data_IF_551697961656
#
_entry.id   IF_551697961656
#
_cell.length_a   1.000
_cell.length_b   1.000
_cell.length_c   1.000
_cell.angle_alpha   90.00
_cell.angle_beta   90.00
_cell.angle_gamma   90.00
#
_symmetry.space_group_name_H-M   'P 1'
#
loop_
_entity.id
_entity.type
_entity.pdbx_description
1 polymer ?
#
# COMPACT_ATOMS: atom_id res chain seq x y z
N UNK A 1 -43.28 15.94 -12.62
CA UNK A 1 -42.61 15.25 -11.55
C UNK A 1 -41.50 14.71 -11.91
N UNK A 2 -41.22 13.56 -12.99
CA UNK A 2 -39.59 12.71 -13.35
C UNK A 2 -38.77 13.81 -12.55
N UNK A 3 -38.62 14.72 -12.95
CA UNK A 3 -37.10 15.98 -13.19
C UNK A 3 -36.85 16.36 -11.62
N UNK A 4 -37.50 16.31 -10.49
CA UNK A 4 -37.32 16.62 -9.33
C UNK A 4 -36.40 15.01 -8.51
N UNK A 5 -37.43 14.15 -9.16
CA UNK A 5 -36.50 13.08 -8.28
C UNK A 5 -35.69 12.64 -8.86
N UNK A 6 -35.22 13.17 -10.24
CA UNK A 6 -33.95 12.45 -10.75
C UNK A 6 -32.56 13.95 -10.08
N UNK A 7 -33.04 14.70 -10.12
CA UNK A 7 -32.08 15.80 -9.53
C UNK A 7 -32.06 15.31 -8.13
N UNK A 8 -32.28 14.89 -6.85
CA UNK A 8 -32.56 14.08 -6.11
C UNK A 8 -31.71 13.16 -6.06
N UNK A 9 -31.87 12.08 -7.04
CA UNK A 9 -31.12 10.95 -6.99
C UNK A 9 -29.62 11.21 -7.16
N UNK A 10 -28.68 12.41 -7.65
CA UNK A 10 -27.76 12.99 -8.09
C UNK A 10 -27.36 13.33 -6.70
N UNK A 11 -27.83 13.84 -5.83
CA UNK A 11 -27.30 14.48 -4.49
C UNK A 11 -26.08 13.06 -3.95
N UNK A 12 -26.49 11.82 -4.63
CA UNK A 12 -25.58 10.91 -4.23
C UNK A 12 -24.80 10.10 -5.43
N UNK A 13 -24.48 11.00 -5.91
CA UNK A 13 -23.53 10.51 -7.06
C UNK A 13 -22.23 9.48 -6.53
N UNK A 14 -21.71 8.77 -7.55
CA UNK A 14 -20.26 7.87 -7.18
C UNK A 14 -19.25 9.15 -6.85
N UNK A 15 -19.16 10.43 -7.30
CA UNK A 15 -18.24 11.52 -7.65
C UNK A 15 -18.46 12.13 -6.30
N UNK A 16 -20.19 12.33 -5.40
CA UNK A 16 -19.93 13.13 -3.88
C UNK A 16 -19.08 11.98 -3.35
N UNK A 17 -19.61 10.93 -3.49
CA UNK A 17 -18.94 9.84 -2.47
C UNK A 17 -17.32 9.77 -2.37
N UNK A 18 -16.83 9.61 -3.50
CA UNK A 18 -15.88 9.82 -3.36
C UNK A 18 -15.01 11.20 -3.25
N UNK A 19 -15.70 11.75 -3.41
CA UNK A 19 -14.87 13.34 -2.65
C UNK A 19 -15.05 12.95 -1.23
N UNK A 20 -16.10 13.04 -0.89
CA UNK A 20 -15.76 12.89 0.99
C UNK A 20 -15.02 11.97 1.47
N UNK A 21 -14.92 10.64 0.86
CA UNK A 21 -13.76 9.71 1.28
C UNK A 21 -12.24 10.83 0.94
N UNK A 22 -12.01 10.96 0.12
CA UNK A 22 -10.83 12.14 -0.72
C UNK A 22 -10.69 13.17 0.28
N UNK A 23 -11.43 13.67 0.87
CA UNK A 23 -12.05 15.40 1.46
C UNK A 23 -10.81 15.15 1.99
N UNK A 24 -10.62 14.36 3.27
CA UNK A 24 -9.83 14.55 4.44
C UNK A 24 -7.94 14.32 4.07
N UNK A 25 -7.95 13.49 2.87
CA UNK A 25 -6.25 13.23 2.29
C UNK A 25 -5.93 14.47 2.11
N UNK A 26 -6.73 15.38 1.47
CA UNK A 26 -6.25 17.12 0.75
C UNK A 26 -6.81 17.99 2.17
N UNK A 27 -7.15 17.48 2.81
CA UNK A 27 -7.41 18.39 4.07
C UNK A 27 -6.58 19.90 4.37
N UNK A 28 -5.58 19.62 3.90
CA UNK A 28 -4.06 20.29 4.29
C UNK A 28 -3.67 21.20 3.41
N UNK A 29 -4.18 21.22 2.44
CA UNK A 29 -4.18 22.27 1.09
C UNK A 29 -5.52 23.49 0.92
N UNK A 30 -5.03 24.04 0.05
CA UNK A 30 -6.31 25.11 -0.43
C UNK A 30 -7.05 24.09 -1.21
N UNK A 31 -8.45 24.65 -0.87
CA UNK A 31 -9.49 24.37 -1.93
C UNK A 31 -9.38 24.07 -3.32
N UNK A 32 -8.92 25.08 -4.00
CA UNK A 32 -8.35 24.83 -5.35
C UNK A 32 -7.39 23.69 -5.58
N UNK A 33 -6.48 23.74 -5.01
CA UNK A 33 -5.81 22.81 -5.11
C UNK A 33 -6.07 21.22 -4.78
N UNK A 34 -6.59 20.95 -3.14
CA UNK A 34 -7.51 20.00 -3.59
C UNK A 34 -8.71 19.54 -4.14
N UNK A 35 -9.37 20.27 -4.70
CA UNK A 35 -10.29 19.75 -5.80
C UNK A 35 -9.63 19.33 -7.32
N UNK A 36 -8.43 20.36 -7.82
CA UNK A 36 -7.24 19.40 -8.40
C UNK A 36 -6.69 18.49 -8.42
N UNK A 37 -6.51 17.25 -7.00
CA UNK A 37 -5.77 16.66 -6.67
C UNK A 37 -6.80 15.42 -7.09
N UNK A 38 -8.01 15.82 -6.51
CA UNK A 38 -9.31 14.82 -6.77
C UNK A 38 -9.87 14.43 -8.31
N UNK A 39 -9.54 15.81 -8.93
CA UNK A 39 -9.52 15.08 -10.35
C UNK A 39 -8.40 14.40 -10.72
N UNK A 40 -6.93 14.68 -10.71
CA UNK A 40 -6.74 13.96 -10.88
C UNK A 40 -6.46 12.08 -9.75
N UNK A 41 -6.94 12.05 -9.15
CA UNK A 41 -7.21 10.76 -8.79
C UNK A 41 -8.66 10.03 -9.50
N UNK A 42 -9.77 11.08 -9.85
CA UNK A 42 -10.87 10.58 -10.53
C UNK A 42 -10.16 10.18 -11.94
N UNK A 43 -9.05 10.49 -12.44
CA UNK A 43 -8.67 9.87 -13.92
C UNK A 43 -7.85 9.34 -13.79
N UNK A 44 -7.67 8.67 -12.84
CA UNK A 44 -6.67 7.30 -12.11
C UNK A 44 -7.60 6.30 -11.94
N UNK A 45 -8.68 6.58 -11.44
CA UNK A 45 -10.04 5.83 -11.08
C UNK A 45 -10.62 4.98 -12.37
N UNK A 46 -10.54 5.91 -13.39
CA UNK A 46 -11.12 6.11 -14.67
C UNK A 46 -10.53 5.78 -16.01
N UNK A 47 -9.40 5.78 -15.95
CA UNK A 47 -8.64 5.43 -16.81
C UNK A 47 -7.75 4.15 -16.78
N UNK A 48 -8.20 3.40 -17.69
CA UNK A 48 -7.21 1.76 -18.00
C UNK A 48 -5.86 1.66 -17.70
N UNK A 49 -5.18 2.90 -18.32
CA UNK A 49 -3.64 3.58 -18.46
C UNK A 49 -3.70 4.89 -17.73
N UNK A 50 -3.10 5.38 -16.70
CA UNK A 50 -2.91 7.03 -16.85
C UNK A 50 -1.57 6.87 -17.05
N UNK A 51 -1.20 7.30 -18.41
CA UNK A 51 0.22 7.43 -19.72
C UNK A 51 0.67 9.16 -18.91
N UNK A 52 -0.01 9.83 -18.83
CA UNK A 52 0.17 11.14 -18.38
C UNK A 52 -0.77 11.91 -18.27
N UNK A 53 -0.32 13.31 -17.58
CA UNK A 53 -1.30 14.46 -17.33
C UNK A 53 -1.89 14.74 -17.86
N UNK A 54 -0.98 15.12 -19.17
CA UNK A 54 -1.29 15.63 -20.59
C UNK A 54 -2.59 14.08 -21.15
N UNK A 55 -2.47 13.18 -20.77
CA UNK A 55 -3.33 11.97 -21.22
C UNK A 55 -4.64 12.23 -20.57
N UNK A 56 -4.61 12.43 -19.16
CA UNK A 56 -5.58 12.63 -18.35
C UNK A 56 -6.01 13.59 -18.71
N UNK A 57 -5.79 15.16 -18.88
CA UNK A 57 -6.46 16.11 -19.22
C UNK A 57 -7.30 16.25 -20.30
N UNK A 58 -6.69 15.62 -21.55
CA UNK A 58 -7.02 15.37 -22.62
C UNK A 58 -9.15 14.57 -22.76
N UNK A 59 -8.38 13.22 -21.59
CA UNK A 59 -9.72 12.24 -22.18
C UNK A 59 -10.38 12.52 -20.59
N UNK A 60 -9.91 13.06 -19.17
CA UNK A 60 -10.91 13.10 -18.56
C UNK A 60 -11.39 14.54 -18.27
N UNK A 61 -9.98 15.21 -17.50
CA UNK A 61 -10.05 16.52 -16.70
C UNK A 61 -10.83 17.64 -17.38
N UNK A 62 -10.19 17.75 -18.84
CA UNK A 62 -11.45 18.87 -19.97
C UNK A 62 -12.54 18.51 -19.65
N UNK A 63 -13.33 17.27 -19.78
CA UNK A 63 -14.46 17.10 -19.47
C UNK A 63 -15.10 17.51 -18.34
N UNK A 64 -14.47 16.88 -17.47
CA UNK A 64 -14.90 17.72 -15.95
C UNK A 64 -14.69 18.47 -15.53
N UNK A 65 -13.74 19.72 -15.52
CA UNK A 65 -13.36 20.92 -15.26
C UNK A 65 -13.04 22.11 -16.22
N UNK A 66 -13.07 23.36 -16.84
CA UNK A 66 -12.31 24.08 -17.47
C UNK A 66 -11.24 24.37 -16.79
N UNK A 67 -10.09 23.86 -16.56
CA UNK A 67 -9.02 23.96 -15.81
C UNK A 67 -8.20 23.70 -17.28
N UNK A 68 -7.28 25.02 -17.33
CA UNK A 68 -6.03 24.34 -17.94
C UNK A 68 -5.17 22.99 -17.99
N UNK A 69 -4.38 22.67 -18.37
CA UNK A 69 -3.20 21.42 -18.60
C UNK A 69 -2.26 21.82 -17.44
N UNK A 70 -1.64 23.21 -17.54
CA UNK A 70 -0.51 23.49 -16.94
C UNK A 70 -1.50 23.53 -15.42
N UNK A 71 -2.19 24.15 -14.86
CA UNK A 71 -2.46 24.08 -13.57
C UNK A 71 -2.37 22.74 -12.94
N UNK A 72 -2.55 21.40 -13.58
CA UNK A 72 -2.59 20.13 -12.80
C UNK A 72 -0.99 19.45 -12.69
N UNK A 73 -0.15 19.99 -13.65
CA UNK A 73 1.39 20.36 -13.56
C UNK A 73 1.93 21.06 -12.52
N UNK A 74 0.98 22.43 -12.06
CA UNK A 74 1.85 23.22 -11.26
C UNK A 74 0.85 22.69 -9.87
N UNK A 75 -0.06 21.86 -9.52
CA UNK A 75 -0.65 22.02 -8.37
C UNK A 75 0.39 20.28 -8.07
N UNK A 76 0.74 19.66 -8.88
CA UNK A 76 2.04 18.40 -8.48
C UNK A 76 3.41 19.15 -8.48
N UNK A 77 3.76 20.60 -8.07
CA UNK A 77 4.67 21.32 -7.76
C UNK A 77 4.83 22.05 -6.79
N UNK A 78 3.38 22.38 -6.27
CA UNK A 78 3.19 23.08 -5.26
C UNK A 78 3.53 22.85 -3.25
N UNK A 79 4.49 23.89 -3.39
CA UNK A 79 5.26 23.28 -1.91
C UNK A 79 3.84 22.87 -1.32
N UNK A 80 3.03 23.93 -0.87
CA UNK A 80 1.25 23.50 0.03
C UNK A 80 0.46 21.95 -0.09
N UNK A 81 1.59 21.14 -1.07
CA UNK A 81 1.08 19.46 -1.26
C UNK A 81 1.98 18.85 -0.19
N UNK A 82 1.92 18.31 1.11
CA UNK A 82 2.48 17.84 1.87
C UNK A 82 1.63 16.13 1.81
N UNK A 83 2.41 15.12 0.84
CA UNK A 83 1.77 13.94 0.43
C UNK A 83 2.35 12.94 1.62
N UNK A 84 3.28 13.04 2.34
CA UNK A 84 3.54 12.22 3.40
C UNK A 84 2.12 12.46 5.05
N UNK A 85 1.58 12.83 4.83
CA UNK A 85 0.24 13.21 5.63
C UNK A 85 -0.49 12.23 4.96
N UNK A 86 -0.56 11.88 3.81
CA UNK A 86 -1.43 11.11 2.91
C UNK A 86 -1.22 9.18 3.10
N UNK A 87 -0.36 8.68 3.65
CA UNK A 87 -0.19 7.76 4.48
C UNK A 87 -0.40 7.38 5.36
N UNK A 88 -0.41 8.51 6.86
CA UNK A 88 -1.47 8.61 7.90
C UNK A 88 -2.17 8.97 7.44
N UNK A 89 -2.87 9.26 6.80
CA UNK A 89 -4.42 9.47 6.56
C UNK A 89 -4.91 7.86 6.37
N UNK A 90 -4.25 7.55 5.27
CA UNK A 90 -4.31 6.16 5.20
C UNK A 90 -4.35 5.02 5.90
N UNK A 91 -3.28 5.32 6.90
CA UNK A 91 -3.42 4.29 8.12
C UNK A 91 -4.29 4.75 9.14
N UNK A 92 -4.85 5.90 9.57
CA UNK A 92 -5.77 6.46 10.36
C UNK A 92 -7.28 5.38 9.94
N UNK A 93 -8.03 5.66 8.41
CA UNK A 93 -8.78 5.29 7.53
C UNK A 93 -8.88 3.31 8.15
N UNK A 94 -7.64 2.81 8.09
CA UNK A 94 -7.04 1.41 8.08
C UNK A 94 -7.63 1.26 9.72
N UNK A 95 -6.88 1.42 10.47
CA UNK A 95 -7.34 1.57 11.68
C UNK A 95 -9.14 1.89 12.05
N UNK A 96 -9.84 2.53 11.36
CA UNK A 96 -11.10 3.22 12.34
C UNK A 96 -12.54 1.71 11.30
N UNK A 97 -11.21 0.99 10.37
CA UNK A 97 -12.42 0.16 10.30
C UNK A 97 -11.99 -1.44 10.82
N UNK A 98 -10.87 -1.28 11.70
CA UNK A 98 -10.73 -2.61 12.70
C UNK A 98 -11.98 -2.86 13.46
N UNK A 99 -12.68 -3.88 13.97
CA UNK A 99 -13.85 -4.09 14.97
C UNK A 99 -13.10 -4.06 16.15
N UNK A 100 -13.98 -3.97 16.84
CA UNK A 100 -13.69 -4.06 18.22
C UNK A 100 -13.06 -5.29 18.84
N UNK A 101 -13.54 -6.71 18.06
CA UNK A 101 -13.38 -7.73 18.15
C UNK A 101 -11.97 -8.20 18.32
N UNK A 102 -10.98 -7.39 17.14
CA UNK A 102 -9.93 -7.68 16.24
C UNK A 102 -9.04 -6.39 17.39
N UNK A 103 -9.48 -5.32 17.86
CA UNK A 103 -8.51 -4.41 18.40
C UNK A 103 -7.41 -4.96 18.96
N UNK A 104 -7.02 -6.10 20.08
CA UNK A 104 -5.84 -6.84 19.90
C UNK A 104 -4.81 -7.63 18.91
N UNK A 105 -5.14 -7.79 17.89
CA UNK A 105 -4.61 -8.61 17.00
C UNK A 105 -3.45 -7.33 15.93
N UNK A 106 -2.38 -8.23 16.20
CA UNK A 106 -1.35 -7.23 15.94
C UNK A 106 -1.36 -6.34 14.40
N UNK A 107 -0.74 -5.45 14.08
CA UNK A 107 -0.85 -4.92 12.84
C UNK A 107 0.94 -5.38 12.38
N UNK A 108 0.95 -5.25 10.94
CA UNK A 108 2.11 -5.54 10.18
C UNK A 108 2.95 -4.18 9.38
N UNK A 109 3.99 -3.98 9.59
CA UNK A 109 3.83 -2.71 8.74
C UNK A 109 5.53 -3.84 6.99
N UNK A 110 5.46 -3.81 6.38
CA UNK A 110 5.90 -4.35 5.28
C UNK A 110 7.01 -3.05 5.03
N UNK A 111 7.72 -3.07 4.55
CA UNK A 111 9.13 -1.98 4.08
C UNK A 111 9.99 -3.16 3.30
N UNK A 112 10.00 -2.03 1.66
CA UNK A 112 10.77 -2.82 0.49
C UNK A 112 10.85 -1.88 -0.26
N UNK A 113 11.77 -1.68 -1.15
CA UNK A 113 11.86 -0.65 -2.36
C UNK A 113 11.63 -1.56 -3.65
N UNK A 114 11.54 -0.49 -4.71
CA UNK A 114 11.04 -1.06 -5.99
C UNK A 114 11.84 0.13 -6.79
N UNK A 115 12.56 -0.50 -8.32
CA UNK A 115 12.68 0.08 -9.37
C UNK A 115 11.57 -0.11 -9.98
N UNK A 116 11.52 1.55 -10.75
CA UNK A 116 11.03 1.86 -12.19
C UNK A 116 11.94 1.96 -13.46
N UNK A 117 12.40 1.41 -14.91
CA UNK A 117 12.87 1.70 -15.55
C UNK A 117 12.01 3.28 -16.17
N UNK A 118 13.15 4.46 -16.46
CA UNK A 118 12.87 5.04 -17.75
C UNK A 118 14.09 5.51 -18.42
N UNK A 119 13.17 5.44 -19.57
CA UNK A 119 14.39 6.43 -20.78
C UNK A 119 14.62 7.83 -21.22
N UNK A 120 15.63 7.70 -20.96
CA UNK A 120 16.24 9.28 -21.34
C UNK A 120 16.66 10.28 -20.11
N UNK A 121 17.43 11.41 -20.00
CA UNK A 121 17.91 11.92 -18.69
C UNK A 121 17.36 13.12 -18.41
N UNK A 122 15.85 13.34 -18.65
CA UNK A 122 15.18 14.28 -18.02
C UNK A 122 14.89 14.50 -17.16
N UNK A 123 14.36 13.10 -16.51
CA UNK A 123 13.82 13.29 -15.24
C UNK A 123 15.03 13.50 -13.96
N UNK A 124 14.40 14.29 -13.09
CA UNK A 124 15.18 14.41 -11.66
C UNK A 124 15.57 13.46 -10.70
N UNK A 125 16.52 12.96 -10.42
CA UNK A 125 16.67 11.92 -9.62
C UNK A 125 16.81 10.69 -10.54
N UNK A 126 17.10 10.30 -11.78
CA UNK A 126 16.98 9.27 -12.53
C UNK A 126 18.77 9.26 -12.10
N UNK A 127 18.80 7.83 -12.52
CA UNK A 127 20.40 7.50 -12.42
C UNK A 127 20.15 5.63 -12.76
N UNK A 128 21.37 5.38 -13.09
CA UNK A 128 22.20 3.92 -13.18
C UNK A 128 21.98 3.64 -11.96
N UNK A 129 20.87 2.26 -12.15
CA UNK A 129 20.61 1.63 -10.57
C UNK A 129 21.05 0.19 -10.91
N UNK A 130 21.92 -0.34 -9.78
CA UNK A 130 21.92 -1.82 -9.91
C UNK A 130 20.71 -2.62 -9.49
N UNK A 131 20.66 -3.71 -10.63
CA UNK A 131 19.30 -4.63 -10.54
C UNK A 131 19.84 -5.91 -10.60
N UNK A 132 19.34 -6.26 -9.36
CA UNK A 132 19.83 -8.08 -9.70
C UNK A 132 18.76 -8.71 -10.58
N UNK A 133 17.92 -8.34 -10.34
CA UNK A 133 16.69 -9.40 -11.19
C UNK A 133 16.48 -8.89 -13.03
N UNK A 134 17.87 -7.90 -13.44
CA UNK A 134 17.60 -7.62 -14.71
C UNK A 134 17.64 -8.53 -15.47
N UNK A 135 16.78 -8.90 -17.12
CA UNK A 135 17.12 -9.92 -17.69
C UNK A 135 17.95 -8.99 -18.97
N UNK A 136 17.93 -7.71 -18.36
CA UNK A 136 18.36 -7.32 -20.05
C UNK A 136 19.80 -7.23 -20.89
N UNK A 137 20.52 -8.00 -20.48
CA UNK A 137 22.15 -8.17 -20.25
C UNK A 137 22.80 -7.58 -19.71
N UNK A 138 22.52 -6.57 -18.85
CA UNK A 138 23.06 -5.46 -18.01
C UNK A 138 22.51 -5.79 -16.91
N UNK A 139 23.63 -6.13 -15.35
CA UNK A 139 22.67 -5.93 -14.53
C UNK A 139 22.01 -4.75 -13.47
N UNK A 140 22.10 -3.79 -14.62
CA UNK A 140 21.87 -2.14 -14.33
C UNK A 140 20.87 -1.60 -15.58
N UNK A 141 20.12 -0.54 -14.97
CA UNK A 141 18.52 -0.16 -15.61
C UNK A 141 18.90 1.73 -15.25
N UNK A 142 18.57 2.54 -16.33
CA UNK A 142 18.48 3.57 -15.67
C UNK A 142 16.89 4.30 -15.51
N UNK A 143 16.81 4.53 -13.76
CA UNK A 143 15.29 4.77 -13.67
C UNK A 143 15.43 5.29 -11.88
N UNK A 144 14.78 5.61 -11.55
CA UNK A 144 14.20 5.62 -10.12
C UNK A 144 13.90 4.17 -9.42
N UNK A 145 14.62 4.45 -8.11
CA UNK A 145 14.45 3.46 -6.72
C UNK A 145 13.83 4.48 -6.34
N UNK A 146 12.81 3.33 -5.50
CA UNK A 146 11.42 3.80 -4.44
C UNK A 146 11.38 3.03 -3.69
N UNK A 147 11.45 3.92 -1.94
CA UNK A 147 11.13 3.10 -0.84
C UNK A 147 9.65 2.86 -0.88
N UNK A 148 9.28 2.60 -0.13
CA UNK A 148 7.80 1.79 0.29
C UNK A 148 7.43 1.34 1.50
N UNK A 149 6.81 1.79 2.24
CA UNK A 149 5.84 1.16 3.37
C UNK A 149 4.30 0.48 3.13
N UNK A 150 3.67 0.13 3.26
CA UNK A 150 2.87 -1.15 3.58
C UNK A 150 2.36 -1.31 4.74
N UNK A 151 0.97 -1.20 5.52
CA UNK A 151 0.52 -1.49 6.44
C UNK A 151 -0.88 -3.02 6.25
N UNK A 152 -0.32 -3.98 6.73
CA UNK A 152 -1.55 -4.80 6.74
C UNK A 152 -2.13 -5.34 8.06
N UNK A 153 -3.52 -4.92 7.99
CA UNK A 153 -4.31 -5.13 9.37
C UNK A 153 -5.39 -6.15 9.36
N UNK A 154 -5.74 -6.76 10.44
CA UNK A 154 -7.13 -7.52 10.25
C UNK A 154 -8.19 -6.78 10.31
N UNK A 155 -8.72 -7.29 9.21
CA UNK A 155 -10.54 -7.42 9.24
C UNK A 155 -11.28 -8.72 9.33
N UNK A 156 -12.99 -8.38 9.97
CA UNK A 156 -13.46 -9.28 9.85
C UNK A 156 -14.14 -10.00 8.35
N UNK A 157 -14.21 -11.03 7.72
CA UNK A 157 -15.17 -11.66 6.82
C UNK A 157 -15.32 -13.03 6.83
N UNK A 158 -16.51 -13.72 6.33
CA UNK A 158 -17.02 -14.71 6.80
C UNK A 158 -16.48 -15.31 8.08
N UNK A 159 -16.65 -14.90 9.25
CA UNK A 159 -16.02 -15.27 10.40
C UNK A 159 -14.89 -15.35 10.53
N UNK A 160 -14.12 -15.22 10.39
CA UNK A 160 -12.79 -15.33 10.20
C UNK A 160 -11.56 -13.86 10.32
N UNK A 161 -10.33 -14.10 10.67
CA UNK A 161 -9.84 -12.59 10.36
C UNK A 161 -8.85 -13.01 8.80
N UNK A 162 -9.16 -11.99 8.66
CA UNK A 162 -8.20 -11.66 6.93
C UNK A 162 -7.25 -10.72 7.31
N UNK A 163 -6.17 -10.65 6.99
CA UNK A 163 -5.16 -9.50 6.58
C UNK A 163 -5.06 -9.10 5.17
N UNK A 164 -5.46 -7.65 5.45
CA UNK A 164 -5.43 -7.17 4.46
C UNK A 164 -5.10 -5.67 3.94
N UNK A 165 -3.96 -5.56 3.26
CA UNK A 165 -2.74 -4.34 2.30
C UNK A 165 -3.11 -3.05 2.56
N UNK A 166 -2.64 -2.47 2.63
CA UNK A 166 -2.84 -0.78 2.02
C UNK A 166 -1.23 -0.11 1.92
N UNK A 167 -1.01 0.49 0.74
CA UNK A 167 0.13 0.63 0.49
C UNK A 167 0.17 2.19 1.24
N UNK A 168 1.02 2.91 2.11
CA UNK A 168 0.88 4.36 2.86
C UNK A 168 1.54 5.42 2.42
N UNK A 169 2.61 4.83 1.80
CA UNK A 169 3.65 5.76 0.39
C UNK A 169 4.76 5.26 0.61
N UNK A 170 5.10 6.37 -0.95
CA UNK A 170 6.79 6.11 -1.53
C UNK A 170 7.12 6.78 -1.82
N UNK A 171 8.68 6.81 -1.54
CA UNK A 171 9.86 7.85 -1.41
C UNK A 171 10.58 7.88 -2.23
N UNK A 172 10.78 8.90 -2.98
CA UNK A 172 12.07 8.63 -4.21
C UNK A 172 13.18 8.82 -3.33
N UNK A 173 14.08 7.63 -3.47
CA UNK A 173 15.98 7.51 -3.24
C UNK A 173 16.73 8.74 -4.00
N UNK A 174 17.17 9.66 -3.40
CA UNK A 174 17.98 10.47 -4.12
C UNK A 174 19.41 10.11 -4.00
N UNK A 175 19.79 9.14 -3.25
CA UNK A 175 21.26 8.62 -2.95
C UNK A 175 22.09 10.20 -2.04
N UNK A 176 21.48 11.09 -1.41
CA UNK A 176 21.66 12.04 -0.41
C UNK A 176 21.82 10.88 1.00
N UNK A 177 20.47 10.73 1.19
CA UNK A 177 19.95 9.90 2.65
C UNK A 177 19.98 8.42 2.17
N UNK A 178 20.63 7.08 2.94
CA UNK A 178 20.85 6.18 2.65
C UNK A 178 19.28 5.20 2.56
N UNK A 179 18.86 4.58 1.66
CA UNK A 179 17.29 3.73 1.96
C UNK A 179 17.32 2.90 3.25
N UNK A 180 17.99 3.01 4.21
CA UNK A 180 17.79 2.66 5.75
C UNK A 180 17.05 3.41 6.27
N UNK A 181 17.48 5.14 6.20
CA UNK A 181 17.45 6.15 7.52
C UNK A 181 15.59 6.52 6.80
N UNK A 182 16.17 6.04 5.07
CA UNK A 182 14.20 6.75 4.53
C UNK A 182 13.27 5.77 5.24
N UNK A 183 13.72 4.34 5.18
CA UNK A 183 12.68 3.40 5.73
C UNK A 183 12.71 3.57 7.48
N UNK A 184 13.68 4.04 8.08
CA UNK A 184 13.17 4.42 9.63
C UNK A 184 12.61 5.23 9.78
N UNK A 185 12.54 6.54 8.93
CA UNK A 185 11.80 7.91 8.96
C UNK A 185 10.45 7.22 8.27
N UNK A 186 9.87 6.51 7.31
CA UNK A 186 8.72 5.97 7.18
C UNK A 186 7.56 5.40 7.73
N UNK A 187 8.94 4.37 8.63
CA UNK A 187 7.91 3.62 10.06
C UNK A 187 7.76 4.35 11.04
N UNK A 188 8.77 5.38 11.71
CA UNK A 188 8.62 6.48 12.64
C UNK A 188 7.26 7.35 12.51
N UNK A 189 7.06 7.83 11.36
CA UNK A 189 6.18 8.57 10.83
C UNK A 189 4.55 7.39 10.83
N UNK A 190 4.95 5.99 10.69
CA UNK A 190 3.61 5.73 10.56
C UNK A 190 3.25 4.96 12.08
N UNK A 191 4.38 4.83 13.09
CA UNK A 191 4.27 4.69 14.23
C UNK A 191 3.39 5.74 14.99
N UNK A 192 3.32 6.97 14.77
CA UNK A 192 3.15 8.15 15.23
C UNK A 192 1.45 7.85 15.27
N UNK A 193 0.49 7.33 14.51
CA UNK A 193 -0.80 7.08 14.27
C UNK A 193 -1.08 5.70 15.24
N UNK A 194 -0.37 5.08 15.51
CA UNK A 194 -1.06 3.63 16.35
C UNK A 194 -0.86 4.01 17.52
N UNK A 195 -1.67 3.26 18.66
CA UNK A 195 -1.58 3.19 20.13
C UNK A 195 -0.62 2.80 20.38
N UNK A 196 -0.16 3.06 21.67
CA UNK A 196 0.84 2.20 22.24
C UNK A 196 1.02 0.96 23.14
N UNK A 197 -0.05 0.21 22.97
CA UNK A 197 -0.73 -0.47 23.55
C UNK A 197 -0.43 -1.69 22.53
N UNK A 198 -1.06 -0.92 20.70
CA UNK A 198 -1.13 -1.77 19.76
C UNK A 198 0.23 -2.59 19.30
N UNK A 199 0.07 -3.72 19.49
CA UNK A 199 1.11 -4.75 19.04
C UNK A 199 1.77 -4.33 17.40
N UNK A 200 2.61 -4.00 16.87
CA UNK A 200 3.35 -3.85 15.62
C UNK A 200 4.41 -4.45 15.38
N UNK A 201 4.10 -5.33 13.84
CA UNK A 201 6.08 -5.61 13.74
C UNK A 201 6.01 -5.48 12.12
N UNK A 202 7.27 -5.05 12.35
CA UNK A 202 8.26 -4.60 10.67
C UNK A 202 8.18 -5.58 9.99
N UNK A 203 8.35 -6.21 8.93
CA UNK A 203 8.67 -6.79 8.13
C UNK A 203 9.58 -6.49 7.32
N UNK A 204 10.70 -7.24 6.71
CA UNK A 204 11.41 -6.55 5.97
C UNK A 204 12.65 -8.11 5.02
N UNK A 205 13.32 -8.01 4.47
CA UNK A 205 13.83 -8.51 3.32
C UNK A 205 15.26 -8.55 4.17
N UNK A 206 16.72 -9.47 3.91
CA UNK A 206 17.66 -9.41 4.36
C UNK A 206 18.62 -8.39 4.39
N UNK A 207 17.92 -7.13 3.74
CA UNK A 207 18.85 -6.12 3.13
C UNK A 207 18.55 -4.62 4.42
N UNK A 208 17.52 -4.75 4.85
CA UNK A 208 17.07 -3.76 6.06
C UNK A 208 17.20 -3.77 7.30
N UNK A 209 17.32 -5.26 7.83
CA UNK A 209 17.78 -5.38 9.22
C UNK A 209 19.03 -4.88 8.96
N UNK A 210 19.51 -3.56 9.75
CA UNK A 210 21.00 -3.20 10.04
C UNK A 210 20.61 -1.76 11.14
N UNK A 211 21.64 -1.03 11.64
CA UNK A 211 21.42 -0.33 12.61
C UNK A 211 20.20 0.71 12.95
N UNK A 212 20.17 1.26 11.70
CA UNK A 212 18.83 2.57 11.34
C UNK A 212 17.28 1.40 11.63
N UNK A 213 17.01 0.59 11.03
CA UNK A 213 15.76 -0.25 11.02
C UNK A 213 15.80 -0.95 12.12
N UNK A 214 16.73 -1.48 12.43
CA UNK A 214 17.21 -2.50 13.84
C UNK A 214 16.94 -1.30 15.27
N UNK A 215 17.14 -0.72 15.21
CA UNK A 215 17.23 0.62 16.59
C UNK A 215 15.91 0.74 16.55
N UNK A 216 14.65 0.91 16.00
CA UNK A 216 13.35 1.60 15.98
C UNK A 216 12.79 0.37 16.93
N UNK A 217 12.99 -0.80 17.43
CA UNK A 217 12.89 -1.44 18.32
C UNK A 217 13.49 -0.99 19.67
N UNK A 218 13.54 -0.10 20.21
CA UNK A 218 14.87 0.83 21.61
C UNK A 218 13.67 2.02 21.14
N UNK A 219 13.47 2.41 20.26
CA UNK A 219 12.50 3.90 20.15
C UNK A 219 11.23 3.10 20.44
N UNK A 220 10.43 2.70 19.86
CA UNK A 220 9.19 1.80 20.19
C UNK A 220 8.65 0.87 21.02
N UNK A 221 7.92 0.56 22.58
CA UNK A 221 8.02 -0.69 22.84
C UNK A 221 6.89 -1.68 22.43
N UNK A 222 6.25 -1.13 21.78
CA UNK A 222 4.88 -1.82 20.74
C UNK A 222 5.93 -2.34 19.91
N UNK A 223 6.71 -2.01 18.97
CA UNK A 223 7.22 -2.49 17.39
C UNK A 223 8.06 -3.35 18.01
N UNK A 224 8.17 -4.71 17.22
CA UNK A 224 9.23 -5.89 16.74
C UNK A 224 9.31 -5.80 15.64
N UNK A 225 10.27 -6.68 15.27
CA UNK A 225 10.92 -6.72 13.90
C UNK A 225 10.91 -8.31 13.50
N UNK A 226 10.05 -8.45 12.69
CA UNK A 226 10.67 -9.98 11.96
C UNK A 226 10.90 -9.64 10.77
N UNK A 227 12.27 -10.48 10.20
CA UNK A 227 13.24 -10.06 9.19
C UNK A 227 13.64 -11.46 8.65
N UNK A 228 13.77 -11.58 7.14
CA UNK A 228 14.33 -12.34 6.54
C UNK A 228 15.93 -11.93 6.97
N UNK A 229 17.32 -13.00 7.52
CA UNK A 229 18.25 -12.90 7.59
C UNK A 229 19.63 -13.47 6.89
N UNK A 230 20.53 -12.71 6.54
CA UNK A 230 21.55 -13.32 5.90
C UNK A 230 22.33 -14.98 6.15
N UNK A 231 22.27 -15.85 6.10
CA UNK A 231 22.81 -17.34 6.51
C UNK A 231 24.21 -17.19 7.29
N UNK A 232 24.53 -16.15 7.09
CA UNK A 232 25.86 -16.06 7.72
C UNK A 232 25.76 -15.21 8.65
N UNK A 233 24.54 -14.57 8.98
CA UNK A 233 24.59 -13.40 9.98
C UNK A 233 25.01 -14.38 11.60
N UNK A 234 26.12 -13.57 12.57
CA UNK A 234 26.47 -13.82 13.46
C UNK A 234 25.26 -13.99 14.27
N UNK A 235 25.25 -15.16 15.61
CA UNK A 235 24.20 -15.14 15.70
C UNK A 235 25.21 -16.30 17.55
N UNK A 236 24.81 -16.14 18.55
CA UNK A 236 25.02 -16.61 19.77
C UNK A 236 24.20 -17.13 20.70
N UNK A 237 24.83 -18.50 21.51
CA UNK A 237 23.65 -18.97 22.56
C UNK A 237 23.01 -17.79 24.01
N UNK A 238 22.34 -17.88 24.37
CA UNK A 238 21.94 -17.30 25.74
C UNK A 238 23.86 -17.12 26.42
N UNK A 239 23.92 -16.07 27.50
CA UNK A 239 24.80 -16.26 28.08
C UNK A 239 25.06 -16.96 29.51
N UNK A 240 25.75 -17.83 29.95
CA UNK A 240 25.76 -18.76 30.68
C UNK A 240 25.21 -17.85 32.01
N UNK A 241 24.61 -18.66 32.84
CA UNK A 241 24.32 -18.06 34.13
C UNK A 241 25.43 -17.44 35.04
N UNK A 242 25.49 -16.05 35.77
CA UNK A 242 26.28 -15.96 36.71
C UNK A 242 26.49 -16.54 37.69
N UNK A 243 28.10 -17.08 37.32
CA UNK A 243 28.89 -18.06 38.48
C UNK A 243 28.95 -17.23 40.12
N UNK A 244 29.07 -16.33 40.34
CA UNK A 244 29.64 -15.16 41.32
C UNK A 244 31.10 -14.88 41.42
N UNK A 245 31.95 -16.15 40.58
CA UNK A 245 33.09 -15.52 40.74
C UNK A 245 33.55 -14.40 39.91
N UNK A 246 34.52 -13.53 40.92
CA UNK A 246 35.15 -12.31 40.23
C UNK A 246 35.34 -12.22 38.88
N UNK A 247 35.15 -11.02 38.21
CA UNK A 247 35.34 -10.59 36.61
C UNK A 247 33.81 -10.65 36.03
N UNK A 248 34.22 -9.86 34.66
CA UNK A 248 33.13 -9.27 34.32
C UNK A 248 32.45 -10.45 33.68
N UNK A 249 31.08 -10.62 33.47
CA UNK A 249 30.03 -11.34 32.68
C UNK A 249 30.21 -11.55 31.69
N UNK A 250 29.84 -12.81 30.87
CA UNK A 250 30.02 -13.13 29.62
C UNK A 250 28.92 -12.14 29.07
N UNK A 251 28.69 -11.53 27.87
CA UNK A 251 27.80 -11.00 27.07
C UNK A 251 27.02 -11.78 26.63
N UNK A 252 27.62 -13.40 25.90
CA UNK A 252 27.21 -14.04 24.81
C UNK A 252 27.52 -15.62 25.44
N UNK A 253 27.08 -16.68 25.13
CA UNK A 253 27.15 -17.56 24.66
C UNK A 253 27.97 -18.11 24.05
N UNK A 254 27.98 -19.55 23.37
CA UNK A 254 29.16 -19.62 22.24
C UNK A 254 28.30 -19.32 21.02
N UNK A 255 29.37 -18.88 19.93
CA UNK A 255 29.21 -18.62 18.37
C UNK A 255 28.12 -20.07 17.83
N UNK A 256 27.27 -19.80 17.23
CA UNK A 256 26.03 -20.62 16.85
C UNK A 256 25.87 -20.51 15.40
N UNK A 257 25.57 -21.68 14.76
CA UNK A 257 25.25 -21.84 13.07
C UNK A 257 24.69 -22.23 12.88
N UNK A 258 23.81 -21.22 11.81
CA UNK A 258 21.93 -22.49 11.17
C UNK A 258 22.11 -23.96 11.38
N UNK A 259 23.41 -24.36 10.84
CA UNK A 259 23.49 -26.28 10.81
C UNK A 259 23.19 -26.75 12.28
N UNK A 260 23.71 -26.01 13.63
CA UNK A 260 23.41 -26.57 14.59
C UNK A 260 21.75 -26.51 15.42
N UNK A 261 20.94 -25.78 14.52
CA UNK A 261 19.32 -26.12 14.60
C UNK A 261 19.01 -27.22 14.14
N UNK A 262 18.18 -28.36 15.71
CA UNK A 262 17.38 -29.19 15.17
C UNK A 262 16.17 -29.04 14.54
N UNK A 263 15.92 -29.43 13.57
CA UNK A 263 14.85 -29.25 12.98
C UNK A 263 13.59 -30.60 13.12
N UNK A 264 12.43 -29.92 13.22
CA UNK A 264 11.18 -30.71 12.99
C UNK A 264 11.06 -30.53 11.99
N UNK A 265 9.99 -31.46 11.32
CA UNK A 265 9.26 -31.67 9.97
C UNK A 265 7.52 -31.49 10.59
N UNK A 266 7.00 -29.93 10.35
CA UNK A 266 5.87 -29.67 10.55
C UNK A 266 5.13 -30.78 9.47
N UNK A 267 3.82 -31.03 9.89
CA UNK A 267 2.33 -31.54 9.05
C UNK A 267 2.50 -31.32 8.23
N UNK A 268 1.99 -29.52 8.02
CA UNK A 268 1.92 -28.95 6.95
C UNK A 268 3.34 -27.88 6.55
N UNK A 269 2.76 -27.66 5.36
CA UNK A 269 3.71 -26.78 4.37
C UNK A 269 5.20 -27.56 3.90
N UNK A 270 6.00 -26.87 2.94
CA UNK A 270 7.50 -27.76 2.47
C UNK A 270 8.25 -27.32 3.34
N UNK A 271 8.51 -27.23 4.85
CA UNK A 271 9.78 -26.31 5.65
C UNK A 271 9.96 -27.44 6.61
N UNK A 272 11.05 -27.93 6.43
CA UNK A 272 11.43 -28.33 7.70
C UNK A 272 11.91 -27.53 8.66
N UNK A 273 11.74 -26.94 10.08
CA UNK A 273 11.88 -25.65 10.94
C UNK A 273 12.39 -26.03 12.08
N UNK A 274 12.78 -24.90 12.46
CA UNK A 274 13.40 -25.26 13.56
C UNK A 274 14.15 -23.88 14.14
N UNK A 275 13.79 -23.97 15.65
CA UNK A 275 13.47 -22.43 16.33
C UNK A 275 14.49 -22.13 18.18
N UNK A 276 15.00 -20.69 18.07
CA UNK A 276 15.51 -21.00 19.33
C UNK A 276 15.72 -19.68 19.65
N UNK A 277 16.01 -19.29 21.06
CA UNK A 277 16.33 -17.90 21.60
C UNK A 277 17.85 -17.73 20.80
N UNK A 278 18.40 -16.77 20.44
CA UNK A 278 19.61 -16.80 20.23
C UNK A 278 20.32 -15.11 20.18
N UNK A 279 21.36 -14.23 20.75
CA UNK A 279 22.05 -13.19 20.52
C UNK A 279 22.71 -12.77 19.79
N UNK A 280 22.52 -11.71 18.83
CA UNK A 280 22.80 -11.09 17.75
C UNK A 280 23.50 -9.81 18.35
N UNK A 281 24.81 -9.39 17.27
CA UNK A 281 25.59 -8.07 17.50
C UNK A 281 24.63 -7.02 16.97
N UNK A 282 23.74 -7.30 16.27
CA UNK A 282 22.42 -6.20 15.65
C UNK A 282 21.69 -5.32 16.79
N UNK A 283 21.23 -6.51 17.83
CA UNK A 283 20.53 -6.12 18.68
C UNK A 283 21.09 -6.15 20.38
N UNK A 284 22.05 -5.70 20.24
CA UNK A 284 23.16 -6.31 21.12
C UNK A 284 22.59 -7.18 22.37
N UNK A 285 21.92 -6.98 23.46
CA UNK A 285 21.75 -8.11 24.61
C UNK A 285 20.51 -7.92 24.47
N UNK A 286 19.45 -7.88 23.68
CA UNK A 286 18.38 -8.34 23.16
C UNK A 286 18.22 -9.50 22.80
N UNK A 287 17.03 -10.73 23.15
CA UNK A 287 16.98 -11.81 23.07
C UNK A 287 16.16 -12.02 21.71
N UNK A 288 16.82 -12.57 20.91
CA UNK A 288 16.02 -13.02 19.32
C UNK A 288 16.17 -13.81 19.12
N UNK A 289 14.56 -14.51 18.38
CA UNK A 289 13.94 -15.93 18.41
C UNK A 289 14.78 -16.05 16.78
N UNK A 290 15.62 -16.87 16.48
CA UNK A 290 16.15 -17.49 15.18
C UNK A 290 15.32 -18.63 14.88
N UNK A 291 14.91 -18.62 13.32
CA UNK A 291 13.89 -19.81 12.83
C UNK A 291 14.91 -19.94 11.68
N UNK A 292 15.05 -20.98 11.66
CA UNK A 292 15.86 -21.66 10.51
C UNK A 292 15.34 -23.01 9.68
N UNK A 293 15.05 -22.25 8.25
CA UNK A 293 13.78 -23.54 7.56
C UNK A 293 14.57 -24.33 6.48
N UNK A 294 14.74 -25.19 6.26
CA UNK A 294 14.94 -26.31 5.05
C UNK A 294 14.07 -26.61 3.98
N UNK A 295 14.16 -27.21 2.82
CA UNK A 295 13.25 -27.22 2.39
C UNK A 295 12.88 -28.97 2.95
N UNK A 296 11.74 -29.57 2.54
CA UNK A 296 11.35 -30.86 3.43
C UNK A 296 11.77 -32.02 1.53
N UNK A 297 11.31 -31.70 0.55
CA UNK A 297 12.23 -32.22 -0.21
C UNK A 297 13.90 -32.74 -0.62
N UNK A 298 14.22 -32.14 0.17
CA UNK A 298 15.47 -32.52 0.17
C UNK A 298 16.31 -31.23 -0.53
N UNK A 299 17.93 -31.33 0.23
CA UNK A 299 18.48 -29.76 -0.52
C UNK A 299 19.07 -29.40 0.82
N UNK A 300 20.40 -28.58 0.59
CA UNK A 300 20.97 -28.27 1.72
C UNK A 300 20.78 -26.81 2.02
N UNK A 301 20.22 -26.42 1.08
CA UNK A 301 19.74 -25.03 1.11
C UNK A 301 18.83 -24.36 2.16
N UNK A 302 19.30 -23.48 3.22
CA UNK A 302 18.90 -23.15 4.60
C UNK A 302 18.35 -21.69 4.50
N UNK A 303 17.61 -21.26 5.35
CA UNK A 303 17.02 -19.87 5.30
C UNK A 303 17.05 -19.72 6.69
N UNK A 304 17.21 -18.44 7.13
CA UNK A 304 17.26 -17.38 8.58
C UNK A 304 16.51 -17.05 8.46
N UNK A 305 15.76 -16.48 9.36
CA UNK A 305 14.62 -15.76 10.19
C UNK A 305 14.88 -15.21 11.22
N UNK A 306 14.92 -13.69 12.00
CA UNK A 306 15.05 -13.47 13.10
C UNK A 306 13.71 -12.16 13.55
N UNK A 307 13.13 -12.54 14.74
CA UNK A 307 12.17 -11.99 15.57
C UNK A 307 12.35 -11.35 16.82
N UNK A 308 12.19 -10.36 17.01
CA UNK A 308 12.42 -9.52 18.29
C UNK A 308 11.84 -9.91 19.26
N UNK A 309 9.99 -10.54 19.15
CA UNK A 309 9.32 -11.06 19.94
C UNK A 309 9.31 -12.26 19.97
N UNK A 310 9.19 -12.65 21.79
CA UNK A 310 8.95 -14.13 21.94
C UNK A 310 7.68 -14.84 21.46
N UNK A 311 7.99 -15.77 20.95
CA UNK A 311 6.87 -16.30 19.67
C UNK A 311 5.49 -16.51 20.48
N UNK A 312 5.77 -16.56 21.58
CA UNK A 312 4.93 -16.81 22.68
C UNK A 312 3.89 -15.96 23.12
N UNK A 313 4.28 -14.78 23.41
CA UNK A 313 3.57 -13.19 23.65
C UNK A 313 3.40 -12.44 22.01
N UNK A 314 3.08 -13.21 20.75
CA UNK A 314 2.37 -12.89 19.57
C UNK A 314 0.66 -12.88 19.52
N UNK A 315 0.53 -11.39 19.84
CA UNK A 315 -1.51 -11.68 20.13
C UNK A 315 -2.42 -12.20 19.15
N UNK A 316 -1.18 -12.64 17.92
CA UNK A 316 -2.15 -13.30 16.67
C UNK A 316 -3.32 -14.48 17.06
N UNK A 317 -4.27 -14.13 16.65
CA UNK A 317 -5.16 -15.23 16.81
C UNK A 317 -5.37 -16.49 15.55
N UNK A 318 -4.42 -16.84 15.52
CA UNK A 318 -4.11 -18.13 14.56
C UNK A 318 -5.23 -18.87 13.85
N UNK A 319 -6.06 -19.42 15.28
CA UNK A 319 -7.23 -20.42 15.22
C UNK A 319 -8.36 -19.71 14.47
N UNK A 320 -8.34 -18.36 14.36
CA UNK A 320 -9.08 -17.54 13.67
C UNK A 320 -8.82 -17.19 12.05
N UNK A 321 -7.75 -17.02 11.92
CA UNK A 321 -7.23 -16.60 10.57
C UNK A 321 -8.03 -17.19 9.22
N UNK A 322 -7.72 -16.65 8.43
CA UNK A 322 -8.41 -16.92 6.95
C UNK A 322 -7.21 -17.49 6.54
N UNK A 323 -6.08 -16.89 6.36
CA UNK A 323 -4.61 -17.75 5.55
C UNK A 323 -4.64 -19.02 6.65
N UNK A 324 -4.48 -19.89 5.58
CA UNK A 324 -4.24 -21.14 6.17
C UNK A 324 -2.94 -21.71 6.58
N UNK A 325 -1.97 -21.15 5.70
CA UNK A 325 -0.58 -21.36 6.52
C UNK A 325 -0.34 -20.47 7.97
N UNK A 326 -1.07 -19.64 7.80
CA UNK A 326 -1.01 -18.49 9.64
C UNK A 326 -1.62 -19.59 10.55
N UNK A 327 -2.91 -20.31 10.20
CA UNK A 327 -3.72 -21.22 10.94
C UNK A 327 -3.27 -22.29 11.39
N UNK A 328 -2.57 -22.81 10.63
CA UNK A 328 -2.04 -24.42 10.48
C UNK A 328 -0.67 -24.35 11.40
N UNK A 329 0.30 -23.69 10.96
CA UNK A 329 1.59 -23.11 11.53
C UNK A 329 1.20 -22.69 13.13
N UNK A 330 0.36 -21.57 13.20
CA UNK A 330 0.20 -21.78 14.70
C UNK A 330 -0.39 -23.16 15.54
N UNK A 331 -1.04 -23.66 15.28
CA UNK A 331 -2.03 -24.69 15.51
C UNK A 331 -0.92 -25.83 15.66
N UNK A 332 -0.01 -26.38 15.07
CA UNK A 332 1.04 -26.97 15.11
C UNK A 332 2.03 -26.90 16.46
N UNK A 333 2.55 -25.23 16.23
CA UNK A 333 3.12 -24.88 17.23
C UNK A 333 3.20 -23.32 17.00
N UNK A 334 3.31 -22.51 18.53
CA UNK A 334 3.09 -20.98 18.57
C UNK A 334 5.00 -21.09 17.76
N UNK A 335 5.71 -21.53 18.01
CA UNK A 335 7.11 -21.18 18.08
C UNK A 335 6.94 -20.74 16.33
N UNK A 336 6.23 -21.13 15.16
CA UNK A 336 6.41 -21.06 14.05
C UNK A 336 5.87 -19.70 13.57
N UNK A 337 5.13 -19.26 14.51
CA UNK A 337 4.21 -17.48 14.34
C UNK A 337 4.99 -17.30 13.21
N UNK A 338 6.26 -16.51 13.84
CA UNK A 338 7.56 -15.58 13.46
C UNK A 338 7.64 -16.02 11.83
N UNK A 339 7.73 -17.38 11.53
CA UNK A 339 7.77 -17.15 10.09
C UNK A 339 6.68 -17.16 9.30
N UNK A 340 4.83 -17.62 9.72
CA UNK A 340 4.11 -17.77 9.41
C UNK A 340 3.76 -16.22 9.45
N UNK A 341 3.84 -15.22 10.38
CA UNK A 341 3.31 -13.73 9.98
C UNK A 341 4.58 -12.90 9.09
N UNK A 342 5.83 -13.25 8.98
CA UNK A 342 6.93 -12.74 7.92
C UNK A 342 5.97 -13.61 6.19
N UNK A 343 4.97 -14.06 6.47
CA UNK A 343 4.82 -14.09 5.20
C UNK A 343 3.62 -13.34 4.19
N UNK A 344 3.37 -12.55 5.19
CA UNK A 344 2.44 -11.71 5.17
C UNK A 344 3.52 -10.32 4.25
N UNK A 345 4.41 -9.98 4.15
CA UNK A 345 5.67 -9.89 3.41
C UNK A 345 5.86 -9.46 2.14
N UNK A 346 4.94 -10.78 1.88
CA UNK A 346 4.92 -10.89 0.45
C UNK A 346 3.91 -10.02 -0.71
N UNK A 347 2.98 -9.47 0.37
CA UNK A 347 1.72 -8.61 -0.27
C UNK A 347 2.25 -7.26 -0.47
N UNK A 348 3.47 -6.72 0.17
CA UNK A 348 4.56 -5.59 -0.84
C UNK A 348 4.41 -5.47 -2.17
N UNK A 349 5.27 -7.30 -2.30
CA UNK A 349 5.85 -7.33 -3.74
C UNK A 349 4.47 -7.53 -4.78
N UNK A 350 3.28 -8.05 -4.23
CA UNK A 350 1.98 -8.37 -4.99
C UNK A 350 1.73 -6.67 -5.30
N UNK A 351 1.79 -6.02 -4.19
CA UNK A 351 1.62 -4.63 -4.65
C UNK A 351 2.32 -3.87 -6.07
N UNK A 352 3.46 -4.26 -5.39
CA UNK A 352 4.44 -3.71 -6.69
C UNK A 352 4.07 -4.15 -8.12
N UNK A 353 3.45 -5.28 -8.02
CA UNK A 353 2.95 -6.19 -9.25
C UNK A 353 2.04 -5.47 -9.92
N UNK A 354 0.98 -5.49 -9.17
CA UNK A 354 -0.32 -4.64 -9.27
C UNK A 354 -0.53 -3.23 -9.49
N UNK A 355 0.44 -2.92 -9.11
CA UNK A 355 0.48 -0.75 -8.99
C UNK A 355 1.29 -0.79 -10.44
N UNK A 356 2.53 -1.63 -10.78
CA UNK A 356 2.98 -1.24 -12.14
C UNK A 356 2.04 -1.93 -12.85
N UNK A 357 2.09 -2.81 -13.28
CA UNK A 357 0.50 -3.80 -14.41
C UNK A 357 -0.73 -2.97 -14.51
N UNK A 358 -1.02 -2.55 -13.28
CA UNK A 358 -2.80 -2.08 -13.72
C UNK A 358 -2.62 -0.61 -12.79
N UNK A 359 -1.79 0.61 -12.37
CA UNK A 359 -2.16 1.54 -11.95
C UNK A 359 -1.35 1.82 -12.49
N UNK A 360 -0.57 2.14 -12.94
CA UNK A 360 0.09 2.48 -14.11
C UNK A 360 1.34 3.44 -13.27
N UNK A 361 1.81 3.05 -11.87
CA UNK A 361 3.04 3.19 -11.50
C UNK A 361 4.76 3.22 -12.61
N UNK A 362 4.83 3.04 -13.23
CA UNK A 362 5.80 2.74 -14.72
C UNK A 362 5.67 4.12 -15.47
N UNK A 363 4.37 4.34 -15.39
CA UNK A 363 4.17 5.47 -16.59
C UNK A 363 4.09 6.29 -16.58
N UNK A 364 4.41 7.04 -15.53
CA UNK A 364 4.47 8.47 -15.16
C UNK A 364 5.63 9.40 -16.28
N UNK A 365 5.29 10.49 -16.42
CA UNK A 365 5.71 11.58 -17.45
C UNK A 365 6.13 13.07 -16.77
N UNK A 366 5.57 12.91 -15.27
CA UNK A 366 6.15 14.31 -14.72
C UNK A 366 7.78 13.89 -14.46
N UNK A 367 8.27 14.69 -14.72
CA UNK A 367 9.77 15.01 -14.77
C UNK A 367 10.64 15.54 -13.10
N UNK A 368 10.01 16.38 -12.34
CA UNK A 368 10.21 17.11 -11.00
C UNK A 368 10.23 16.17 -10.34
N UNK A 369 10.89 16.54 -9.20
CA UNK A 369 10.99 14.85 -8.02
C UNK A 369 9.73 14.92 -6.95
N UNK A 370 9.36 16.36 -6.86
CA UNK A 370 7.99 16.79 -6.12
C UNK A 370 6.88 16.00 -7.07
N UNK A 371 6.89 16.72 -8.53
CA UNK A 371 6.10 16.12 -8.45
C UNK A 371 5.59 14.16 -9.24
N UNK A 372 7.02 13.88 -9.14
CA UNK A 372 6.95 11.68 -9.15
C UNK A 372 6.57 11.59 -8.06
N UNK A 373 7.18 11.84 -7.03
CA UNK A 373 6.68 11.66 -5.69
C UNK A 373 5.09 11.76 -5.24
N UNK A 374 4.47 12.65 -5.35
CA UNK A 374 3.46 13.38 -5.14
C UNK A 374 2.01 12.51 -6.09
N UNK A 375 2.74 12.18 -7.60
CA UNK A 375 1.60 11.35 -8.40
C UNK A 375 1.26 9.87 -8.24
N UNK A 376 2.74 9.40 -8.20
CA UNK A 376 3.01 8.24 -7.08
C UNK A 376 2.20 7.86 -6.19
N UNK A 377 2.39 9.00 -4.93
CA UNK A 377 1.49 8.87 -3.92
C UNK A 377 0.31 9.17 -4.05
N UNK A 378 -0.36 9.91 -5.51
CA UNK A 378 -1.70 9.69 -5.73
C UNK A 378 -2.54 8.59 -6.41
N UNK A 379 -1.31 7.78 -6.77
CA UNK A 379 -1.22 6.27 -7.35
C UNK A 379 -2.21 5.47 -6.42
N UNK A 380 -1.19 5.39 -5.04
CA UNK A 380 -0.91 4.88 -4.15
C UNK A 380 -2.19 5.15 -3.06
N UNK A 381 -2.76 6.00 -2.74
CA UNK A 381 -3.81 5.99 -1.90
C UNK A 381 -4.83 5.93 -3.05
N UNK A 382 -5.30 6.50 -4.42
CA UNK A 382 -5.91 5.67 -5.19
C UNK A 382 -6.52 4.24 -5.23
N UNK A 383 -5.08 3.14 -5.33
CA UNK A 383 -5.26 2.01 -4.94
C UNK A 383 -5.63 1.96 -3.62
N UNK A 384 -5.41 1.87 -2.81
CA UNK A 384 -5.76 2.28 -1.23
C UNK A 384 -6.98 1.93 -0.72
N UNK A 385 -7.73 3.31 -1.23
CA UNK A 385 -8.68 3.68 -1.42
C UNK A 385 -10.02 2.51 -1.78
N UNK A 386 -9.36 1.99 -2.99
CA UNK A 386 -10.09 0.41 -3.68
C UNK A 386 -10.46 -0.22 -2.50
N UNK A 387 -9.15 -1.08 -1.78
CA UNK A 387 -9.30 -1.60 -0.40
C UNK A 387 -10.01 -1.41 -0.03
N UNK A 388 -10.07 0.02 0.57
CA UNK A 388 -10.51 0.33 1.69
C UNK A 388 -12.24 1.11 1.88
N UNK A 389 -12.66 1.34 0.61
CA UNK A 389 -13.92 2.14 0.29
C UNK A 389 -15.09 0.76 0.56
N UNK A 390 -14.86 -0.36 1.07
CA UNK A 390 -15.81 -1.38 0.97
C UNK A 390 -16.12 -1.75 2.00
N UNK A 391 -14.92 -1.08 2.94
CA UNK A 391 -15.42 -1.49 4.29
C UNK A 391 -15.85 -0.15 4.76
N UNK A 392 -15.96 0.86 4.19
CA UNK A 392 -16.18 2.37 4.94
C UNK A 392 -17.59 2.68 4.50
N UNK A 393 -18.15 2.49 3.31
CA UNK A 393 -18.49 2.63 2.35
C UNK A 393 -20.21 1.27 2.41
N UNK A 394 -21.30 1.32 2.79
CA UNK A 394 -21.92 0.30 2.35
C UNK A 394 -22.32 0.23 1.25
N UNK A 395 -22.25 1.29 0.30
CA UNK A 395 -22.51 1.08 -1.18
C UNK A 395 -21.76 -0.19 -2.07
N UNK A 396 -20.55 0.21 -1.47
CA UNK A 396 -19.66 -0.62 -1.76
C UNK A 396 -18.93 -2.28 -1.53
N UNK A 397 -20.16 -2.34 -0.27
CA UNK A 397 -19.45 -3.37 0.32
C UNK A 397 -19.32 -5.23 -0.37
N UNK A 398 -20.00 -5.04 -1.55
CA UNK A 398 -20.29 -6.05 -2.39
C UNK A 398 -18.88 -6.49 -2.83
N UNK A 399 -17.84 -5.42 -3.26
CA UNK A 399 -16.17 -5.65 -3.34
C UNK A 399 -15.25 -5.92 -2.22
N UNK A 400 -15.96 -6.55 -0.76
CA UNK A 400 -14.72 -6.80 0.10
C UNK A 400 -14.23 -7.71 -0.34
N UNK A 401 -14.68 -8.60 -0.69
CA UNK A 401 -14.09 -9.99 -1.47
C UNK A 401 -13.36 -9.62 -2.60
N UNK A 402 -13.09 -8.70 -3.30
CA UNK A 402 -12.69 -8.33 -4.86
C UNK A 402 -11.50 -7.30 -4.43
N UNK A 403 -10.75 -7.61 -5.22
CA UNK A 403 -9.37 -6.89 -5.56
C UNK A 403 -9.16 -6.01 -5.90
N UNK A 404 -8.26 -4.70 -5.19
CA UNK A 404 -8.27 -3.46 -5.38
C UNK A 404 -8.59 -3.33 -7.27
N UNK A 405 -8.23 -4.15 -7.96
CA UNK A 405 -8.26 -3.60 -9.47
C UNK A 405 -9.67 -4.24 -9.83
N UNK A 406 -10.56 -4.96 -9.53
CA UNK A 406 -11.73 -5.30 -10.32
C UNK A 406 -12.59 -4.04 -9.42
N UNK A 407 -12.52 -3.56 -8.44
CA UNK A 407 -13.16 -2.48 -7.50
C UNK A 407 -13.15 -1.12 -8.25
N UNK A 408 -11.56 -0.73 -8.40
CA UNK A 408 -11.38 -0.02 -9.51
C UNK A 408 -12.26 0.27 -10.83
N UNK A 409 -12.42 -0.73 -11.34
CA UNK A 409 -13.16 -1.52 -12.28
C UNK A 409 -14.75 -0.92 -12.23
N UNK A 410 -14.71 -1.94 -11.62
CA UNK A 410 -16.36 -1.36 -10.91
C UNK A 410 -17.05 0.16 -10.91
N UNK A 411 -15.50 0.71 -9.81
CA UNK A 411 -16.17 1.89 -9.37
C UNK A 411 -15.96 3.26 -10.89
N UNK A 412 -15.10 2.46 -11.59
CA UNK A 412 -14.46 3.66 -12.94
C UNK A 412 -15.73 3.44 -13.73
N UNK A 413 -16.13 2.72 -14.08
CA UNK A 413 -17.29 2.69 -14.91
C UNK A 413 -18.59 3.84 -14.28
N UNK A 414 -18.66 3.26 -13.16
CA UNK A 414 -19.77 4.43 -12.43
C UNK A 414 -19.28 6.11 -12.97
N UNK A 415 -18.10 5.87 -12.57
CA UNK A 415 -17.59 7.69 -12.94
C UNK A 415 -17.51 7.98 -14.63
N UNK A 416 -17.22 6.81 -15.30
CA UNK A 416 -17.73 7.20 -16.42
C UNK A 416 -19.02 7.34 -17.04
N UNK A 417 -20.23 6.96 -16.55
CA UNK A 417 -21.70 7.24 -17.22
C UNK A 417 -22.40 8.46 -16.08
N UNK A 418 -21.51 8.65 -14.97
CA UNK A 418 -21.66 10.01 -14.29
C UNK A 418 -20.80 11.03 -15.25
N UNK A 419 -19.72 11.28 -15.77
CA UNK A 419 -19.21 11.98 -16.62
C UNK A 419 -20.29 12.05 -17.74
N UNK A 420 -20.21 11.08 -18.94
CA UNK A 420 -21.25 10.98 -19.68
C UNK A 420 -22.40 11.83 -19.82
N UNK A 421 -23.36 11.06 -18.24
CA UNK A 421 -24.87 12.13 -18.27
C UNK A 421 -24.53 13.40 -17.82
N UNK A 422 -23.31 13.85 -17.34
CA UNK A 422 -23.50 15.22 -16.69
C UNK A 422 -22.78 15.93 -17.98
N UNK A 423 -22.73 15.74 -18.85
CA UNK A 423 -22.21 16.05 -20.23
C UNK A 423 -23.38 16.35 -21.14
N UNK A 424 -24.28 15.39 -20.86
CA UNK A 424 -25.50 15.22 -21.58
C UNK A 424 -26.58 16.42 -20.97
N UNK A 425 -26.59 16.28 -19.87
CA UNK A 425 -27.38 17.46 -19.10
C UNK A 425 -27.02 18.57 -19.37
N UNK A 426 -25.90 19.01 -19.18
CA UNK A 426 -25.22 20.54 -19.64
C UNK A 426 -25.34 20.55 -21.49
N UNK A 427 -25.09 19.95 -22.17
CA UNK A 427 -25.87 19.99 -23.57
C UNK A 427 -27.51 20.11 -24.06
N UNK A 428 -28.06 19.93 -23.21
CA UNK A 428 -29.62 19.91 -22.65
C UNK A 428 -30.10 21.34 -22.23
N UNK A 429 -29.38 21.33 -21.23
CA UNK A 429 -29.70 23.05 -20.60
C UNK A 429 -29.02 24.23 -21.86
N UNK A 430 -27.82 23.70 -22.46
CA UNK A 430 -27.20 24.24 -23.32
C UNK A 430 -28.67 24.87 -24.79
N UNK A 431 -28.89 23.88 -25.36
CA UNK A 431 -29.83 23.34 -26.12
C UNK A 431 -31.29 24.42 -25.34
N UNK A 432 -31.78 24.27 -24.36
CA UNK A 432 -33.10 24.85 -23.81
C UNK A 432 -32.97 26.50 -23.36
N UNK A 433 -31.63 26.69 -23.22
CA UNK A 433 -30.94 28.45 -23.06
C UNK A 433 -31.29 28.58 -24.83
N UNK A 434 -31.12 28.01 -26.03
CA UNK A 434 -30.92 28.40 -27.05
C UNK A 434 -32.42 28.76 -27.57
N UNK A 435 -32.87 29.98 -27.98
CA UNK A 435 -34.05 29.64 -28.85
C UNK A 435 -34.01 29.58 -29.90
N UNK A 436 -33.13 30.14 -30.40
CA UNK A 436 -32.95 29.49 -32.32
C UNK A 436 -33.16 28.21 -32.83
N UNK A 437 -32.46 27.04 -31.77
CA UNK A 437 -32.43 25.16 -31.50
C UNK A 437 -34.09 25.38 -31.30
N UNK A 438 -34.63 25.63 -29.79
CA UNK A 438 -35.75 25.40 -29.26
C UNK A 438 -36.61 25.91 -30.67
N UNK A 439 -36.97 26.81 -31.82
CA UNK A 439 -37.44 27.20 -32.57
C UNK A 439 -37.35 26.09 -33.87
N UNK A 440 -35.84 25.76 -34.20
CA UNK A 440 -36.26 24.92 -35.09
C UNK A 440 -36.35 23.19 -34.90
N UNK A 441 -36.02 23.05 -33.77
CA UNK A 441 -36.83 21.61 -32.69
C UNK A 441 -38.32 21.00 -32.78
N UNK A 442 -38.84 22.92 -32.63
CA UNK A 442 -40.43 22.63 -32.66
C UNK A 442 -40.43 22.73 -33.98
N UNK A 443 -40.40 23.39 -35.13
CA UNK A 443 -40.37 23.67 -36.87
C UNK A 443 -40.34 21.92 -36.98
N UNK A 444 -39.55 21.70 -36.46
CA UNK A 444 -39.16 20.10 -37.05
C UNK A 444 -40.08 19.37 -36.56
N UNK A 445 -40.75 19.21 -35.64
CA UNK A 445 -41.79 18.66 -34.91
C UNK A 445 -42.70 18.64 -35.52
N UNK A 446 -43.32 20.01 -35.39
CA UNK A 446 -44.93 20.55 -36.43
C UNK A 446 -44.61 20.10 -38.25
N UNK A 447 -43.74 20.36 -38.68
CA UNK A 447 -43.43 19.70 -40.22
C UNK A 447 -43.62 18.22 -40.14
N UNK A 448 -43.60 17.23 -39.12
CA UNK A 448 -43.63 16.22 -38.63
C UNK A 448 -45.01 15.90 -39.16
N UNK A 449 -45.47 16.22 -38.20
CA UNK A 449 -47.15 16.60 -37.83
C UNK A 449 -47.77 16.95 -38.75
N UNK A 450 -47.32 17.42 -39.96
CA UNK A 450 -47.89 18.10 -41.43
C UNK A 450 -48.23 17.39 -41.44
N UNK A 451 -47.05 16.51 -42.00
CA UNK A 451 -46.75 15.15 -43.28
C UNK A 451 -47.61 14.14 -42.84
N UNK A 452 -48.00 13.84 -41.20
CA UNK A 452 -49.09 12.72 -40.61
C UNK A 452 -50.07 13.19 -41.00
N UNK A 453 -50.98 14.31 -41.33
CA UNK A 453 -52.24 14.65 -41.55
C UNK A 453 -52.29 14.30 -43.75
N UNK A 454 -51.66 14.15 -44.31
CA UNK A 454 -51.46 14.34 -45.59
C UNK A 454 -51.59 12.31 -45.81
N UNK A 455 -51.45 11.62 -45.17
CA UNK A 455 -51.48 10.71 -45.42
C UNK A 455 -53.17 9.73 -44.53
#
# INVERSE_FOLDING_TARGET
MVCIYTLLYLKNSILDRLNFYFKEYFSHTTRPTARHLFLLVISILTLDTFRSVRFAHNHVLSKMAHTSLNTYYYTLKTDTVDHSKWGLTTASKALHIIPDTLKTQPLFLSIDDTMVEKAGTKFELCSKLFDHAAHNGSNYLNGHCMVSLMLSFPVLRDEKIHYISVSLNYRLWDKEKSKLKMAAEMVQEAMSVFDSDKQVFLLCDSWYPKAEVAGLVDEFENLDIICNARIDTVMYDLPPERTGKRGRPRKYGDRITPEQFSLSTPKTGSWKIGVRPVITKLWGEHIVYAVVTQPKSGGSSRRLFLCTKNPKDITLDYAMCADETISEYGKESIQYLPLACYMLRWNIEVSYYENKTFWSLEEYRVRSREGIERLINLISISYSAMTLLPYVEESFSSYQSASAQETRYGIGQQIQASIIFNSFVESLETIKKSKSIIKLIADYILSGFKKCKNL
#
